data_IF_723527125470
#
_entry.id   IF_723527125470
#
_cell.length_a   1.000
_cell.length_b   1.000
_cell.length_c   1.000
_cell.angle_alpha   90.00
_cell.angle_beta   90.00
_cell.angle_gamma   90.00
#
_symmetry.space_group_name_H-M   'P 1'
#
loop_
_entity.id
_entity.type
_entity.pdbx_description
1 polymer ?
#
# COMPACT_ATOMS: atom_id res chain seq x y z
N UNK A 1 -4.74 44.74 -10.88
CA UNK A 1 -5.30 44.55 -9.66
C UNK A 1 -5.73 42.93 -9.66
N UNK A 2 -5.99 42.79 -7.89
CA UNK A 2 -6.75 41.73 -7.90
C UNK A 2 -7.75 41.26 -8.39
N UNK A 3 -8.34 40.24 -9.58
CA UNK A 3 -9.33 39.98 -9.95
C UNK A 3 -10.08 38.70 -9.75
N UNK A 4 -11.57 38.40 -9.80
CA UNK A 4 -11.83 37.21 -9.58
C UNK A 4 -12.41 36.73 -11.05
N UNK A 5 -11.70 35.47 -11.10
CA UNK A 5 -11.99 34.53 -12.75
C UNK A 5 -12.65 33.32 -12.50
N UNK A 6 -13.32 32.82 -13.11
CA UNK A 6 -13.91 31.66 -13.10
C UNK A 6 -13.28 30.33 -13.58
N UNK A 7 -13.07 29.25 -12.58
CA UNK A 7 -11.97 28.26 -13.11
C UNK A 7 -13.40 27.13 -14.57
N UNK A 8 -12.47 26.22 -15.33
CA UNK A 8 -13.63 25.12 -15.64
C UNK A 8 -14.87 24.59 -15.21
N UNK A 9 -14.00 24.52 -13.54
CA UNK A 9 -14.78 23.75 -12.39
C UNK A 9 -15.68 24.23 -11.71
N UNK A 10 -16.27 25.69 -12.01
CA UNK A 10 -16.97 26.81 -11.38
C UNK A 10 -15.79 27.33 -9.99
N UNK A 11 -15.00 27.08 -10.17
CA UNK A 11 -14.29 28.04 -9.01
C UNK A 11 -14.16 29.39 -8.87
N UNK A 12 -14.60 30.01 -8.24
CA UNK A 12 -13.98 31.96 -8.32
C UNK A 12 -12.53 31.67 -7.56
N UNK A 13 -11.61 32.33 -8.56
CA UNK A 13 -9.87 32.42 -7.89
C UNK A 13 -9.55 33.89 -7.99
N UNK A 14 -9.34 34.49 -7.32
CA UNK A 14 -8.70 35.86 -6.40
C UNK A 14 -7.34 35.70 -7.53
N UNK A 15 -6.82 36.10 -8.44
CA UNK A 15 -5.75 35.97 -9.36
C UNK A 15 -4.91 37.49 -9.53
N UNK A 16 -3.82 37.15 -8.79
CA UNK A 16 -2.83 38.48 -9.14
C UNK A 16 -1.82 38.13 -10.12
N UNK A 17 -1.59 39.23 -10.83
CA UNK A 17 -0.61 38.63 -12.54
C UNK A 17 -0.10 39.90 -12.35
N UNK A 18 1.17 39.72 -13.05
CA UNK A 18 2.20 40.89 -13.64
C UNK A 18 2.21 40.69 -15.02
N UNK A 19 2.96 41.51 -15.50
CA UNK A 19 3.64 42.00 -17.01
C UNK A 19 4.57 42.44 -17.32
N UNK A 20 5.42 42.01 -17.85
CA UNK A 20 6.56 42.15 -18.41
C UNK A 20 6.33 42.68 -19.98
N UNK A 21 6.49 43.80 -20.63
CA UNK A 21 6.37 44.55 -22.05
C UNK A 21 7.80 45.81 -22.47
N UNK A 22 7.90 45.71 -23.46
CA UNK A 22 8.48 47.07 -24.08
C UNK A 22 7.85 47.04 -25.12
N UNK A 23 7.94 48.64 -25.66
CA UNK A 23 7.52 49.31 -26.92
C UNK A 23 8.82 48.82 -28.49
N UNK A 24 8.17 48.26 -29.01
CA UNK A 24 9.58 47.67 -30.30
C UNK A 24 8.79 48.78 -31.60
N UNK A 25 7.91 49.31 -31.55
CA UNK A 25 7.53 50.50 -32.75
C UNK A 25 7.10 51.84 -31.64
N UNK A 26 7.90 53.02 -31.82
CA UNK A 26 7.39 54.22 -30.52
C UNK A 26 6.54 54.37 -31.97
N UNK A 27 6.95 54.83 -33.45
CA UNK A 27 5.47 55.72 -34.10
C UNK A 27 4.09 55.13 -33.59
N UNK A 28 4.27 53.81 -33.84
CA UNK A 28 2.67 53.00 -33.61
C UNK A 28 2.18 53.14 -32.59
N UNK A 29 2.84 53.16 -31.55
CA UNK A 29 2.70 53.27 -30.05
C UNK A 29 2.00 54.61 -29.88
N UNK A 30 2.69 55.73 -30.57
CA UNK A 30 2.63 57.54 -30.01
C UNK A 30 0.68 57.47 -31.20
N UNK A 31 0.46 56.85 -32.44
CA UNK A 31 0.03 56.88 -32.89
C UNK A 31 -1.55 56.39 -32.31
N UNK A 32 -1.30 54.90 -31.45
CA UNK A 32 -2.47 54.25 -31.33
C UNK A 32 -2.81 54.54 -29.69
N UNK A 33 -1.92 54.54 -29.11
CA UNK A 33 -1.63 54.64 -27.48
C UNK A 33 -1.89 55.83 -27.14
N UNK A 34 -0.29 56.51 -27.46
CA UNK A 34 -0.24 58.08 -26.51
C UNK A 34 0.70 57.93 -25.94
N UNK A 35 0.00 57.10 -24.90
CA UNK A 35 0.87 57.75 -23.49
C UNK A 35 1.07 56.16 -22.92
N UNK A 36 1.70 56.27 -22.05
CA UNK A 36 1.70 55.28 -21.49
C UNK A 36 1.26 54.64 -19.90
N UNK A 37 0.96 55.60 -19.69
CA UNK A 37 -0.54 55.25 -18.21
C UNK A 37 -1.73 54.29 -19.02
N UNK A 38 -2.26 54.88 -20.41
CA UNK A 38 -3.06 54.58 -21.61
C UNK A 38 -2.55 52.90 -22.02
N UNK A 39 -1.35 52.42 -22.17
CA UNK A 39 -1.08 52.11 -22.46
C UNK A 39 -0.89 50.53 -21.08
N UNK A 40 -0.49 51.10 -19.77
CA UNK A 40 -1.10 50.05 -19.31
C UNK A 40 -1.84 49.70 -18.71
N UNK A 41 -3.53 50.17 -18.45
CA UNK A 41 -4.87 50.00 -18.76
C UNK A 41 -4.88 49.39 -20.00
N UNK A 42 -4.82 49.48 -20.82
CA UNK A 42 -5.02 48.57 -22.61
C UNK A 42 -4.12 47.21 -21.88
N UNK A 43 -2.68 46.98 -21.62
CA UNK A 43 -2.11 45.70 -21.76
C UNK A 43 -3.19 45.37 -20.26
N UNK A 44 -3.41 45.98 -19.45
CA UNK A 44 -3.58 45.22 -18.32
C UNK A 44 -5.34 43.92 -18.73
N UNK A 45 -6.54 45.38 -19.76
CA UNK A 45 -7.43 44.57 -20.16
C UNK A 45 -7.35 43.77 -21.09
N UNK A 46 -6.68 43.88 -21.90
CA UNK A 46 -5.65 42.40 -23.11
C UNK A 46 -5.60 41.18 -21.67
N UNK A 47 -4.47 41.37 -21.50
CA UNK A 47 -3.67 40.18 -21.06
C UNK A 47 -5.07 39.11 -19.54
N UNK A 48 -5.55 40.22 -19.13
CA UNK A 48 -6.76 39.65 -18.25
C UNK A 48 -8.02 39.13 -19.09
N UNK A 49 -8.34 39.74 -20.30
CA UNK A 49 -8.88 39.07 -21.45
C UNK A 49 -8.59 37.56 -21.26
N UNK A 50 -6.99 37.72 -21.69
CA UNK A 50 -6.63 36.04 -22.57
C UNK A 50 -6.39 35.49 -21.16
N UNK A 51 -6.45 35.97 -19.56
CA UNK A 51 -6.13 35.32 -18.55
C UNK A 51 -7.22 34.46 -18.40
N UNK A 52 -8.41 35.15 -18.45
CA UNK A 52 -9.87 35.03 -18.31
C UNK A 52 -10.07 33.47 -19.04
N UNK A 53 -9.64 33.96 -20.20
CA UNK A 53 -9.91 33.04 -21.47
C UNK A 53 -9.48 31.69 -21.35
N UNK A 54 -8.12 31.22 -21.01
CA UNK A 54 -7.44 30.37 -20.87
C UNK A 54 -7.54 29.69 -19.49
N UNK A 55 -7.40 30.55 -18.54
CA UNK A 55 -8.23 29.59 -17.03
C UNK A 55 -9.45 29.09 -16.57
N UNK A 56 -10.75 29.50 -17.55
CA UNK A 56 -11.56 29.30 -18.19
C UNK A 56 -12.12 27.77 -18.59
N UNK A 57 -10.68 27.22 -19.34
CA UNK A 57 -10.52 26.10 -20.17
C UNK A 57 -9.89 25.02 -19.39
N UNK A 58 -9.30 25.33 -17.77
CA UNK A 58 -8.31 24.34 -17.01
C UNK A 58 -9.00 24.36 -15.84
N UNK A 59 -9.14 23.01 -15.29
CA UNK A 59 -9.03 23.44 -13.63
C UNK A 59 -8.99 24.05 -12.66
N UNK A 60 -9.20 24.00 -11.95
CA UNK A 60 -8.45 24.96 -10.39
C UNK A 60 -6.86 24.23 -10.39
N UNK A 61 -6.93 22.64 -9.83
CA UNK A 61 -6.15 22.18 -9.36
C UNK A 61 -4.73 22.37 -10.83
N UNK A 62 -5.10 22.45 -11.89
CA UNK A 62 -3.92 22.68 -13.17
C UNK A 62 -3.14 23.87 -13.06
N UNK A 63 -4.45 25.02 -12.97
CA UNK A 63 -3.70 25.93 -12.45
C UNK A 63 -2.69 26.00 -11.58
N UNK A 64 -2.82 25.76 -10.53
CA UNK A 64 -2.05 25.63 -9.33
C UNK A 64 -0.80 24.77 -9.21
N UNK A 65 -0.94 23.79 -10.07
CA UNK A 65 0.08 22.59 -10.52
C UNK A 65 0.86 22.91 -11.36
N UNK A 66 1.93 21.80 -11.82
CA UNK A 66 2.71 22.05 -13.25
C UNK A 66 2.63 22.48 -14.50
N UNK A 67 1.34 22.22 -14.25
CA UNK A 67 0.64 22.70 -16.14
C UNK A 67 0.41 24.15 -15.96
N UNK A 68 0.46 25.02 -14.83
CA UNK A 68 1.38 26.42 -15.03
C UNK A 68 1.88 27.15 -16.12
N UNK A 69 2.98 26.44 -16.05
CA UNK A 69 4.05 27.14 -17.28
C UNK A 69 3.75 27.40 -18.55
N UNK A 70 3.03 26.57 -18.89
CA UNK A 70 2.22 25.72 -19.95
C UNK A 70 0.99 26.96 -20.41
N UNK A 71 0.32 27.18 -19.43
CA UNK A 71 -0.69 28.21 -19.61
C UNK A 71 0.18 29.42 -19.87
N UNK A 72 0.77 29.95 -18.77
CA UNK A 72 1.42 31.53 -19.14
C UNK A 72 2.13 31.38 -20.42
N UNK A 73 2.53 30.83 -21.09
CA UNK A 73 3.15 30.76 -21.94
C UNK A 73 1.86 30.97 -23.37
N UNK A 74 0.75 30.12 -23.54
CA UNK A 74 0.01 30.48 -24.07
C UNK A 74 -0.74 31.93 -24.22
N UNK A 75 -0.94 32.44 -22.61
CA UNK A 75 -1.66 33.56 -22.67
C UNK A 75 -0.47 34.56 -22.78
N UNK A 76 0.95 34.73 -22.57
CA UNK A 76 1.76 35.71 -23.08
C UNK A 76 1.94 35.42 -24.72
N UNK A 77 1.81 34.54 -25.44
CA UNK A 77 1.47 34.68 -26.99
C UNK A 77 0.50 35.21 -27.54
N UNK A 78 -0.86 34.69 -26.85
CA UNK A 78 -1.92 35.54 -27.05
C UNK A 78 -2.16 37.14 -27.06
N UNK A 79 -1.35 37.28 -25.27
CA UNK A 79 -1.43 38.94 -25.70
C UNK A 79 -0.27 39.63 -26.17
N UNK A 80 0.95 39.10 -26.70
CA UNK A 80 1.36 39.76 -27.68
C UNK A 80 0.77 39.78 -29.11
N UNK A 81 0.01 38.71 -29.31
CA UNK A 81 -0.43 39.34 -31.33
C UNK A 81 -1.24 40.36 -30.94
N UNK A 82 -1.94 40.20 -29.81
CA UNK A 82 -3.03 41.28 -29.62
C UNK A 82 -2.35 42.45 -29.48
N UNK A 83 -0.88 42.75 -28.64
CA UNK A 83 -0.71 44.06 -28.79
C UNK A 83 0.28 44.62 -29.17
N UNK A 84 0.73 43.41 -29.96
CA UNK A 84 1.54 44.03 -31.69
C UNK A 84 1.00 45.44 -32.64
N UNK A 85 -0.45 45.16 -32.40
CA UNK A 85 -1.18 46.27 -32.94
C UNK A 85 -0.59 47.47 -32.95
N UNK A 86 -0.51 47.63 -31.38
CA UNK A 86 -0.11 48.82 -30.65
C UNK A 86 1.50 49.31 -30.78
N UNK A 87 2.20 48.38 -31.24
CA UNK A 87 3.86 48.96 -31.37
C UNK A 87 3.96 48.42 -29.97
N UNK A 88 3.78 47.54 -29.24
CA UNK A 88 4.29 46.86 -27.78
C UNK A 88 3.99 45.72 -28.07
N UNK A 89 5.27 45.01 -27.21
CA UNK A 89 5.87 43.90 -27.13
C UNK A 89 5.95 42.80 -25.48
N UNK A 90 4.81 41.88 -25.64
CA UNK A 90 4.87 41.23 -24.29
C UNK A 90 5.86 39.92 -24.30
N UNK A 91 6.48 40.56 -22.88
CA UNK A 91 7.98 39.38 -22.78
C UNK A 91 7.80 38.41 -22.31
N UNK A 92 6.53 38.82 -20.97
CA UNK A 92 6.08 37.43 -19.91
C UNK A 92 4.81 38.15 -19.60
N UNK A 93 4.13 37.05 -18.75
CA UNK A 93 3.12 37.02 -18.09
C UNK A 93 3.16 36.31 -17.25
N UNK A 94 3.06 36.51 -15.81
CA UNK A 94 2.85 35.71 -14.50
C UNK A 94 2.27 35.76 -13.52
N UNK A 95 1.75 35.04 -12.73
CA UNK A 95 0.66 35.13 -12.00
C UNK A 95 1.86 35.19 -10.30
N UNK A 96 1.27 36.34 -9.88
CA UNK A 96 2.29 36.36 -8.29
C UNK A 96 1.02 35.50 -7.45
N UNK A 97 0.16 35.52 -7.06
CA UNK A 97 -0.58 34.85 -6.38
C UNK A 97 -1.98 34.35 -6.68
N UNK A 98 -2.66 32.50 -6.30
CA UNK A 98 -3.81 32.68 -6.85
C UNK A 98 -4.39 32.03 -5.41
N UNK A 99 -5.41 33.05 -4.94
CA UNK A 99 -6.26 32.69 -3.86
C UNK A 99 -7.65 32.63 -4.20
N UNK A 100 -8.35 31.44 -2.69
CA UNK A 100 -9.20 31.21 -2.74
C UNK A 100 -10.40 32.22 -2.29
N UNK A 101 -11.45 32.51 -3.09
CA UNK A 101 -12.65 33.38 -1.91
C UNK A 101 -13.02 32.76 -0.64
N UNK A 102 -12.46 33.66 0.70
CA UNK A 102 -12.68 33.01 1.91
C UNK A 102 -13.98 32.01 2.08
N UNK A 103 -15.05 32.44 1.17
CA UNK A 103 -16.09 31.92 1.69
C UNK A 103 -16.13 29.96 1.52
N UNK A 104 -15.73 30.29 0.56
CA UNK A 104 -15.29 28.22 -0.14
C UNK A 104 -14.29 27.22 0.26
N UNK A 105 -13.16 28.48 1.18
CA UNK A 105 -11.96 27.63 1.33
C UNK A 105 -12.62 26.27 2.28
N UNK A 106 -12.97 27.04 3.31
CA UNK A 106 -13.62 25.89 4.48
C UNK A 106 -14.21 24.82 3.96
N UNK A 107 -15.20 24.40 3.23
CA UNK A 107 -15.67 23.61 2.44
C UNK A 107 -15.13 22.88 1.70
N UNK A 108 -14.15 23.37 0.76
CA UNK A 108 -13.37 22.38 -0.03
C UNK A 108 -12.06 21.71 0.86
N UNK A 109 -11.61 22.29 1.77
CA UNK A 109 -10.97 21.29 2.93
C UNK A 109 -11.49 20.31 3.58
N UNK A 110 -12.67 20.84 3.81
CA UNK A 110 -13.49 20.09 4.51
C UNK A 110 -13.42 18.25 3.72
N UNK A 111 -14.35 18.88 2.60
CA UNK A 111 -14.22 17.86 1.43
C UNK A 111 -12.90 17.10 1.22
N UNK A 112 -11.95 17.50 0.99
CA UNK A 112 -10.15 17.29 0.68
C UNK A 112 -10.12 15.94 1.88
N UNK A 113 -10.50 16.59 3.18
CA UNK A 113 -9.97 15.61 4.79
C UNK A 113 -11.02 14.61 4.22
N UNK A 114 -12.15 14.74 3.94
CA UNK A 114 -13.33 13.59 3.97
C UNK A 114 -12.66 12.63 3.02
N UNK A 115 -12.54 13.17 1.76
CA UNK A 115 -11.99 12.49 1.25
C UNK A 115 -10.41 11.65 0.82
N UNK A 116 -9.46 12.55 1.66
CA UNK A 116 -8.12 11.69 2.07
C UNK A 116 -8.61 10.75 2.73
N UNK A 117 -9.51 10.60 4.15
CA UNK A 117 -9.70 9.61 5.00
C UNK A 117 -10.54 8.51 4.17
N UNK A 118 -11.67 8.74 3.39
CA UNK A 118 -12.00 7.65 2.37
C UNK A 118 -10.79 6.70 1.96
N UNK A 119 -10.40 7.33 1.09
CA UNK A 119 -9.08 6.91 0.24
C UNK A 119 -8.44 6.13 1.45
N UNK A 120 -7.68 6.30 2.57
CA UNK A 120 -7.10 6.18 3.72
C UNK A 120 -7.56 4.99 3.97
N UNK A 121 -9.40 4.62 4.24
CA UNK A 121 -9.55 3.74 5.27
C UNK A 121 -9.87 2.62 4.16
N UNK A 122 -10.07 3.47 2.54
CA UNK A 122 -10.34 1.94 1.53
C UNK A 122 -8.85 1.35 1.22
N UNK A 123 -7.54 1.60 1.39
CA UNK A 123 -6.54 1.02 1.56
C UNK A 123 -6.30 0.50 2.91
N UNK A 124 -6.44 1.00 4.11
CA UNK A 124 -6.53 0.23 5.07
C UNK A 124 -7.28 -0.80 5.08
N UNK A 125 -8.34 -1.29 4.84
CA UNK A 125 -9.51 -2.38 4.29
C UNK A 125 -9.31 -2.80 3.42
N UNK A 126 -8.49 -2.57 2.66
CA UNK A 126 -7.80 -3.44 1.44
C UNK A 126 -6.44 -3.95 1.89
N UNK A 127 -5.93 -3.92 2.47
CA UNK A 127 -4.52 -4.42 2.98
C UNK A 127 -5.51 -5.53 4.24
N UNK A 128 -6.05 -5.08 5.02
CA UNK A 128 -6.66 -5.91 6.38
C UNK A 128 -6.77 -7.41 5.69
N UNK A 129 -8.21 -7.04 5.03
CA UNK A 129 -8.38 -8.22 3.82
C UNK A 129 -7.15 -9.33 2.70
N UNK A 130 -6.48 -8.79 2.75
CA UNK A 130 -5.60 -8.97 2.07
C UNK A 130 -4.10 -10.20 2.55
N UNK A 131 -4.39 -9.49 4.06
CA UNK A 131 -3.39 -9.65 5.16
C UNK A 131 -4.18 -11.14 5.57
N UNK A 132 -5.52 -10.93 5.85
CA UNK A 132 -6.35 -11.60 6.23
C UNK A 132 -6.27 -13.33 5.56
N UNK A 133 -6.58 -13.11 3.99
CA UNK A 133 -6.43 -14.16 2.97
C UNK A 133 -4.79 -14.53 3.11
N UNK A 134 -3.66 -14.26 3.35
CA UNK A 134 -2.96 -14.64 3.45
C UNK A 134 -2.44 -15.18 4.43
N UNK A 135 -2.85 -14.99 5.56
CA UNK A 135 -3.13 -15.68 7.14
C UNK A 135 -3.71 -16.54 7.23
N UNK A 136 -5.05 -16.93 6.64
CA UNK A 136 -5.70 -17.88 6.54
C UNK A 136 -5.35 -18.77 5.46
N UNK A 137 -4.32 -18.85 4.14
CA UNK A 137 -3.56 -19.36 3.98
C UNK A 137 -2.42 -19.98 4.31
N UNK A 138 -2.32 -19.59 4.45
CA UNK A 138 -0.73 -19.82 5.74
C UNK A 138 -1.17 -20.80 6.67
N UNK A 139 -2.32 -20.33 7.34
CA UNK A 139 -2.98 -21.44 8.37
C UNK A 139 -3.26 -23.09 8.56
N UNK A 140 -3.49 -22.99 7.24
CA UNK A 140 -4.17 -24.29 6.19
C UNK A 140 -2.67 -24.37 5.82
N UNK A 141 -2.27 -24.72 5.34
CA UNK A 141 -0.88 -24.67 4.81
C UNK A 141 -0.09 -25.65 5.90
N UNK A 142 0.03 -24.84 6.98
CA UNK A 142 0.53 -25.41 8.06
C UNK A 142 0.08 -26.24 8.65
N UNK A 143 -1.30 -25.96 8.68
CA UNK A 143 -1.97 -27.67 9.30
C UNK A 143 -1.64 -28.66 8.45
N UNK A 144 -1.85 -28.50 7.06
CA UNK A 144 -1.68 -29.67 6.11
C UNK A 144 -0.03 -30.02 6.00
N UNK A 145 0.52 -29.42 6.47
CA UNK A 145 2.02 -30.13 6.62
C UNK A 145 2.34 -30.53 7.88
N UNK A 146 2.02 -30.43 9.01
CA UNK A 146 1.57 -31.04 10.51
C UNK A 146 1.05 -32.72 9.87
N UNK A 147 0.31 -32.03 9.31
CA UNK A 147 -0.42 -33.50 9.19
C UNK A 147 0.36 -34.08 8.13
N UNK A 148 0.23 -34.00 7.26
CA UNK A 148 1.75 -34.85 6.82
C UNK A 148 3.01 -35.03 7.18
N UNK A 149 3.51 -34.54 7.94
CA UNK A 149 4.67 -34.90 8.75
C UNK A 149 3.99 -36.19 9.50
N UNK A 150 2.81 -35.93 10.35
CA UNK A 150 2.39 -36.80 11.40
C UNK A 150 2.26 -37.86 10.64
N UNK A 151 1.35 -38.11 9.81
CA UNK A 151 1.30 -39.29 8.98
C UNK A 151 2.45 -40.10 8.63
N UNK A 152 2.91 -39.31 8.01
CA UNK A 152 4.90 -40.11 7.38
C UNK A 152 5.72 -40.56 8.99
N UNK A 153 5.76 -39.92 9.90
CA UNK A 153 6.33 -40.43 10.85
C UNK A 153 5.58 -41.68 11.72
N UNK A 154 4.46 -41.14 11.71
CA UNK A 154 3.83 -43.15 12.09
C UNK A 154 3.82 -44.05 10.99
N UNK A 155 4.30 -43.61 9.94
CA UNK A 155 4.45 -44.80 9.01
C UNK A 155 5.66 -45.69 8.90
N UNK A 156 6.70 -44.25 9.27
CA UNK A 156 8.07 -44.89 9.46
C UNK A 156 8.19 -45.45 10.74
N UNK A 157 7.41 -45.27 11.99
CA UNK A 157 7.32 -45.70 13.09
C UNK A 157 6.70 -47.12 13.16
N UNK A 158 5.72 -47.23 12.48
CA UNK A 158 4.95 -48.84 11.88
C UNK A 158 6.14 -49.40 10.91
N UNK A 159 6.31 -49.16 9.97
CA UNK A 159 7.28 -50.18 9.32
C UNK A 159 8.57 -50.05 9.81
N UNK A 160 9.20 -49.55 11.20
CA UNK A 160 10.31 -49.55 11.95
C UNK A 160 9.64 -51.12 12.96
N UNK A 161 8.23 -50.40 13.40
CA UNK A 161 7.99 -51.89 14.54
C UNK A 161 7.96 -52.89 14.06
N UNK A 162 7.15 -53.27 12.94
CA UNK A 162 7.09 -53.71 12.13
C UNK A 162 7.96 -55.08 11.80
N UNK A 163 9.48 -54.48 10.88
CA UNK A 163 10.83 -54.98 11.08
C UNK A 163 11.07 -55.36 12.28
N UNK A 164 11.18 -54.27 13.41
CA UNK A 164 11.56 -55.32 14.71
C UNK A 164 10.39 -56.30 15.49
N UNK A 165 9.60 -56.16 15.25
CA UNK A 165 8.74 -57.52 15.71
C UNK A 165 9.16 -58.62 14.53
N UNK A 166 9.53 -58.27 13.74
CA UNK A 166 9.79 -60.00 12.41
C UNK A 166 11.22 -60.46 12.99
N UNK A 167 12.09 -59.53 13.19
CA UNK A 167 13.35 -60.05 13.71
C UNK A 167 13.19 -60.46 15.21
N UNK A 168 12.33 -60.31 16.10
CA UNK A 168 12.00 -60.75 17.28
C UNK A 168 11.08 -62.05 17.03
N UNK A 169 10.29 -62.00 16.57
CA UNK A 169 9.03 -63.66 15.66
C UNK A 169 10.74 -64.26 15.61
N UNK A 170 11.64 -64.29 14.14
CA UNK A 170 12.88 -65.22 13.65
C UNK A 170 13.95 -65.04 14.87
N UNK A 171 13.81 -64.53 15.50
CA UNK A 171 14.41 -64.77 17.05
C UNK A 171 13.96 -66.08 17.80
N UNK A 172 12.87 -65.68 18.14
CA UNK A 172 11.85 -66.71 18.53
C UNK A 172 11.90 -68.19 18.12
N UNK A 173 11.64 -68.15 17.20
CA UNK A 173 11.65 -69.37 16.34
C UNK A 173 12.80 -70.21 16.66
N UNK A 174 13.93 -69.72 16.39
CA UNK A 174 15.05 -70.00 16.79
C UNK A 174 15.31 -71.04 18.50
N UNK A 175 14.97 -70.79 19.22
CA UNK A 175 14.54 -71.24 20.65
C UNK A 175 13.58 -71.01 21.26
N UNK A 176 12.79 -71.32 21.49
CA UNK A 176 11.45 -70.58 22.19
C UNK A 176 11.39 -70.86 23.85
N UNK A 177 12.22 -71.67 24.31
CA UNK A 177 12.34 -71.70 25.93
C UNK A 177 13.19 -70.86 26.30
N UNK A 178 14.56 -70.76 25.85
CA UNK A 178 15.76 -69.71 25.90
C UNK A 178 14.95 -68.41 25.87
N UNK A 179 14.28 -67.94 25.60
CA UNK A 179 13.46 -66.80 25.38
C UNK A 179 12.36 -66.39 27.02
N UNK A 180 11.25 -67.69 26.97
CA UNK A 180 10.68 -67.39 28.50
C UNK A 180 11.78 -67.41 29.26
N UNK A 181 12.62 -67.90 29.40
CA UNK A 181 13.50 -67.66 30.82
C UNK A 181 13.83 -66.23 30.48
N UNK A 182 14.64 -66.00 29.32
CA UNK A 182 15.37 -64.58 30.00
C UNK A 182 14.38 -63.60 29.51
N UNK A 183 13.04 -63.49 29.06
CA UNK A 183 11.98 -62.53 29.37
C UNK A 183 11.18 -62.32 30.76
N UNK A 184 11.66 -64.24 31.12
CA UNK A 184 10.97 -63.86 32.91
C UNK A 184 12.46 -63.21 33.78
N UNK A 185 13.25 -63.00 33.16
CA UNK A 185 14.36 -62.23 34.07
C UNK A 185 14.05 -60.63 34.14
N UNK A 186 13.80 -60.37 32.59
CA UNK A 186 13.83 -58.90 32.42
C UNK A 186 12.58 -58.12 33.18
N UNK A 187 11.45 -59.24 33.11
CA UNK A 187 10.29 -58.69 34.06
C UNK A 187 10.55 -58.49 35.50
N UNK A 188 11.34 -59.58 35.91
CA UNK A 188 11.62 -59.35 37.37
C UNK A 188 12.79 -58.85 37.80
N UNK A 189 13.40 -58.12 36.86
CA UNK A 189 14.65 -56.81 36.85
C UNK A 189 13.65 -55.83 36.93
N UNK A 190 12.47 -55.44 35.68
CA UNK A 190 11.40 -54.05 35.87
C UNK A 190 10.79 -54.60 36.93
N UNK A 191 9.81 -55.61 37.75
CA UNK A 191 8.84 -55.52 38.88
C UNK A 191 9.36 -55.57 40.02
N UNK A 192 10.78 -56.11 40.00
CA UNK A 192 11.62 -56.04 41.73
C UNK A 192 12.19 -54.75 41.92
N UNK A 193 11.53 -53.93 42.24
CA UNK A 193 12.27 -52.64 42.46
C UNK A 193 12.25 -52.79 44.02
N UNK A 194 13.60 -52.26 44.78
CA UNK A 194 13.93 -52.30 46.80
C UNK A 194 13.15 -51.87 47.20
N UNK A 195 11.35 -51.61 47.20
CA UNK A 195 10.46 -51.07 47.64
C UNK A 195 8.76 -51.76 47.49
N UNK A 196 9.37 -52.53 46.34
CA UNK A 196 8.18 -53.77 46.01
C UNK A 196 8.15 -55.17 46.82
N UNK A 197 7.05 -55.02 47.67
CA UNK A 197 6.70 -56.36 48.46
C UNK A 197 5.73 -57.54 47.60
N UNK A 198 5.94 -58.51 46.50
CA UNK A 198 5.15 -59.29 46.00
C UNK A 198 4.69 -59.88 46.58
N UNK A 199 3.26 -59.89 46.72
CA UNK A 199 2.64 -61.11 47.04
C UNK A 199 1.87 -62.10 45.98
N UNK A 200 2.31 -62.91 45.54
CA UNK A 200 1.81 -64.03 44.36
C UNK A 200 1.82 -65.90 45.13
N UNK A 201 0.37 -66.29 44.87
CA UNK A 201 0.29 -67.32 44.82
C UNK A 201 0.89 -68.38 44.32
N UNK A 202 1.62 -69.86 44.87
CA UNK A 202 2.20 -70.35 44.75
C UNK A 202 2.42 -71.35 43.44
N UNK A 203 1.17 -71.43 42.59
CA UNK A 203 1.04 -71.63 40.85
C UNK A 203 1.02 -70.91 40.00
N UNK A 204 1.73 -69.73 40.25
CA UNK A 204 2.06 -68.98 39.58
C UNK A 204 3.02 -68.88 38.20
N UNK A 205 3.23 -69.13 37.04
CA UNK A 205 3.86 -69.07 36.14
C UNK A 205 5.22 -68.61 35.97
N UNK A 206 5.33 -67.70 37.02
CA UNK A 206 6.29 -66.95 37.25
C UNK A 206 7.67 -67.63 37.78
N UNK A 207 7.04 -68.61 38.63
CA UNK A 207 7.88 -69.41 39.38
C UNK A 207 8.23 -70.83 39.01
N UNK A 208 7.40 -71.36 38.09
CA UNK A 208 8.19 -72.35 37.50
C UNK A 208 9.38 -72.55 36.86
N UNK A 209 10.32 -71.18 36.41
CA UNK A 209 11.30 -71.31 35.98
C UNK A 209 12.56 -71.90 36.90
N UNK A 210 11.98 -71.40 38.31
CA UNK A 210 13.32 -71.50 39.50
C UNK A 210 13.39 -72.55 40.20
N UNK A 211 12.19 -73.46 39.83
CA UNK A 211 11.91 -74.86 40.86
C UNK A 211 12.49 -75.68 40.03
N UNK A 212 13.30 -76.36 39.17
CA UNK A 212 13.89 -77.30 38.64
C UNK A 212 15.21 -77.65 39.32
#
# INVERSE_FOLDING_TARGET
PPEEILSKDKKSLIIDNYVRWRIIDPLLFLQTVRAVPTAKTRLDDIVYSELRQELGTHDMVEIITETRELIMEKVTKASNEETSKYGIEVIDVRIRRVDLPRENEASIYARMEAERKRQANKFRSEGEEEAQKIRAATDRDKTIILAEAYKKAQQIRGEGEAIALDIYASSYSKDSDFYEFTRTLEIYEKVIDKKTTLVLPGDSKLFKGLTQ
#
